data_IF_063571651209
#
_entry.id   IF_063571651209
#
_cell.length_a   1.000
_cell.length_b   1.000
_cell.length_c   1.000
_cell.angle_alpha   90.00
_cell.angle_beta   90.00
_cell.angle_gamma   90.00
#
_symmetry.space_group_name_H-M   'P 1'
#
loop_
_entity.id
_entity.type
_entity.pdbx_description
1 polymer ?
#
# COMPACT_ATOMS: atom_id res chain seq x y z
N UNK A 1 55.75 -14.61 41.10
CA UNK A 1 55.16 -16.14 40.84
C UNK A 1 54.19 -15.92 39.60
N UNK A 2 54.42 -16.56 38.08
CA UNK A 2 53.62 -16.49 37.19
C UNK A 2 52.07 -16.46 37.16
N UNK A 3 52.02 -15.64 36.23
CA UNK A 3 50.83 -15.72 34.87
C UNK A 3 49.62 -16.52 35.21
N UNK A 4 48.66 -15.60 34.27
CA UNK A 4 47.35 -16.23 33.55
C UNK A 4 46.65 -15.05 32.96
N UNK A 5 47.04 -14.95 31.73
CA UNK A 5 45.73 -14.69 30.69
C UNK A 5 44.44 -15.31 30.66
N UNK A 6 43.29 -14.91 31.18
CA UNK A 6 42.34 -14.75 30.26
C UNK A 6 41.38 -14.25 29.69
N UNK A 7 41.71 -14.10 28.51
CA UNK A 7 40.53 -13.62 27.45
C UNK A 7 39.20 -14.36 27.68
N UNK A 8 38.57 -13.68 28.51
CA UNK A 8 37.17 -14.24 28.23
C UNK A 8 35.66 -13.19 27.10
N UNK A 9 36.26 -13.64 26.22
CA UNK A 9 35.10 -13.36 25.28
C UNK A 9 33.48 -13.20 25.88
N UNK A 10 33.11 -12.59 25.99
CA UNK A 10 31.35 -12.28 26.23
C UNK A 10 30.76 -11.32 25.26
N UNK A 11 30.36 -12.64 24.16
CA UNK A 11 29.35 -11.84 23.47
C UNK A 11 28.47 -10.89 23.89
N UNK A 12 28.46 -9.59 23.18
CA UNK A 12 27.61 -9.19 22.21
C UNK A 12 26.22 -9.72 22.43
N UNK A 13 25.26 -10.11 23.33
CA UNK A 13 23.88 -10.13 23.08
C UNK A 13 23.65 -8.57 23.41
N UNK A 14 23.24 -8.05 22.41
CA UNK A 14 22.04 -6.96 21.88
C UNK A 14 20.95 -7.81 22.49
N UNK A 15 20.27 -7.83 23.63
CA UNK A 15 19.17 -8.16 23.98
C UNK A 15 18.29 -7.21 23.64
N UNK A 16 17.62 -7.15 22.29
CA UNK A 16 16.46 -6.39 21.94
C UNK A 16 15.41 -6.25 22.74
N UNK A 17 15.86 -5.57 23.98
CA UNK A 17 14.57 -4.80 24.67
C UNK A 17 13.75 -4.65 23.57
N UNK A 18 12.88 -5.19 24.15
CA UNK A 18 10.98 -4.91 23.55
C UNK A 18 10.78 -3.13 23.84
N UNK A 19 10.85 -2.55 23.12
CA UNK A 19 10.35 -1.16 23.37
C UNK A 19 9.08 -1.13 23.16
N UNK A 20 8.10 -1.36 24.54
CA UNK A 20 6.82 -0.57 24.54
C UNK A 20 6.95 0.67 25.17
N UNK A 21 7.29 1.46 23.63
CA UNK A 21 7.63 2.88 24.01
C UNK A 21 6.57 3.71 24.27
N UNK A 22 6.62 4.83 24.62
CA UNK A 22 5.22 5.54 24.93
C UNK A 22 4.69 6.33 23.67
N UNK A 23 3.74 6.62 23.00
CA UNK A 23 3.77 7.36 21.95
C UNK A 23 4.16 8.60 22.08
N UNK A 24 4.83 8.93 21.23
CA UNK A 24 5.36 10.20 20.98
C UNK A 24 3.95 11.42 20.03
N UNK A 25 3.92 12.46 20.26
CA UNK A 25 3.87 13.45 18.89
C UNK A 25 4.48 13.25 17.57
N UNK A 26 3.78 12.41 16.43
CA UNK A 26 4.06 12.49 14.91
C UNK A 26 4.90 11.10 15.14
N UNK A 27 4.35 10.02 16.02
CA UNK A 27 4.52 8.85 15.54
C UNK A 27 3.36 7.82 15.30
N UNK A 28 3.41 6.73 14.93
CA UNK A 28 2.81 5.72 14.90
C UNK A 28 2.86 4.40 16.21
N UNK A 29 2.00 3.42 16.33
CA UNK A 29 1.28 2.45 16.87
C UNK A 29 0.44 1.73 16.42
N UNK A 30 0.24 0.51 16.66
CA UNK A 30 -1.24 -0.26 16.14
C UNK A 30 -1.88 -0.81 17.28
N UNK A 31 -3.38 -1.38 16.97
CA UNK A 31 -4.01 -1.10 17.87
C UNK A 31 -4.78 -2.54 16.81
N UNK A 32 -6.40 -3.28 17.70
CA UNK A 32 -7.17 -4.10 17.54
C UNK A 32 -6.65 -4.64 16.47
N UNK A 33 -7.58 -6.12 16.18
CA UNK A 33 -7.51 -7.58 15.60
C UNK A 33 -7.48 -7.63 14.21
N UNK A 34 -6.82 -9.15 13.88
CA UNK A 34 -7.03 -9.48 12.38
C UNK A 34 -8.35 -9.43 11.79
N UNK A 35 -8.07 -8.70 10.84
CA UNK A 35 -9.29 -8.37 9.82
C UNK A 35 -10.79 -10.04 9.75
N UNK A 36 -10.00 -10.91 10.02
CA UNK A 36 -11.35 -12.63 10.90
C UNK A 36 -11.94 -12.16 11.63
N UNK A 37 -11.67 -11.07 12.71
CA UNK A 37 -12.43 -10.69 13.92
C UNK A 37 -13.52 -9.31 13.38
N UNK A 38 -13.18 -8.68 12.18
CA UNK A 38 -14.20 -7.79 12.01
C UNK A 38 -15.07 -7.99 10.91
N UNK A 39 -16.17 -7.83 11.06
CA UNK A 39 -17.07 -6.98 12.15
C UNK A 39 -17.72 -7.65 13.18
N UNK A 40 -17.36 -8.55 13.77
CA UNK A 40 -17.61 -9.39 15.07
C UNK A 40 -17.99 -8.35 15.93
N UNK A 41 -19.66 -9.17 16.44
CA UNK A 41 -19.63 -7.87 17.69
C UNK A 41 -18.80 -8.72 18.99
N UNK A 42 -18.52 -7.59 20.30
CA UNK A 42 -17.87 -8.24 21.82
C UNK A 42 -18.36 -9.49 21.92
N UNK A 43 -19.59 -10.08 21.74
CA UNK A 43 -20.84 -11.13 21.91
C UNK A 43 -19.99 -12.68 21.19
N UNK A 44 -19.91 -12.68 19.76
CA UNK A 44 -19.48 -13.28 19.01
C UNK A 44 -17.77 -13.09 18.83
N UNK A 45 -16.65 -12.49 19.28
CA UNK A 45 -15.57 -12.45 19.55
C UNK A 45 -14.85 -13.00 20.58
N UNK A 46 -15.90 -12.80 21.42
CA UNK A 46 -15.79 -13.85 22.93
C UNK A 46 -16.17 -15.34 23.07
N UNK A 47 -16.47 -15.95 21.54
CA UNK A 47 -16.67 -17.09 21.40
C UNK A 47 -15.63 -17.77 20.10
N UNK A 48 -14.43 -16.84 20.25
CA UNK A 48 -13.42 -17.12 19.09
C UNK A 48 -12.00 -17.04 19.81
N UNK A 49 -11.42 -18.21 19.86
CA UNK A 49 -10.59 -18.38 20.89
C UNK A 49 -9.34 -16.64 20.05
N UNK A 50 -8.94 -16.69 18.99
CA UNK A 50 -7.95 -15.84 18.44
C UNK A 50 -8.40 -14.67 18.51
N UNK A 51 -9.98 -14.48 18.91
CA UNK A 51 -10.37 -12.75 18.89
C UNK A 51 -10.63 -12.66 20.20
N UNK A 52 -10.24 -13.51 21.48
CA UNK A 52 -10.93 -13.32 22.95
C UNK A 52 -9.90 -11.92 23.33
N UNK A 53 -8.70 -12.09 22.91
CA UNK A 53 -7.58 -10.96 22.99
C UNK A 53 -7.90 -9.29 23.89
N UNK A 54 -7.29 -8.91 24.49
CA UNK A 54 -7.82 -7.45 24.83
C UNK A 54 -7.37 -6.71 23.62
N UNK A 55 -6.17 -6.77 23.36
CA UNK A 55 -6.11 -6.19 22.04
C UNK A 55 -7.31 -5.69 20.35
N UNK A 56 -7.90 -6.95 20.43
CA UNK A 56 -9.44 -7.08 19.58
C UNK A 56 -10.30 -6.30 20.33
N UNK A 57 -10.26 -6.47 21.75
CA UNK A 57 -11.59 -5.42 22.39
C UNK A 57 -11.18 -4.34 21.93
N UNK A 58 -10.15 -3.38 21.51
CA UNK A 58 -9.86 -1.96 21.36
C UNK A 58 -10.43 -1.90 20.26
N UNK A 59 -11.27 -2.71 19.16
CA UNK A 59 -12.08 -2.27 18.05
C UNK A 59 -13.65 -2.73 18.23
N UNK A 60 -14.01 -2.58 19.69
CA UNK A 60 -15.19 -2.56 19.66
C UNK A 60 -15.76 -0.92 20.20
N UNK A 61 -16.90 -1.23 19.09
CA UNK A 61 -17.62 0.22 19.19
C UNK A 61 -16.63 1.55 18.92
N UNK A 62 -16.71 1.74 17.55
CA UNK A 62 -15.52 2.38 16.75
C UNK A 62 -16.04 3.95 16.54
N UNK A 63 -15.18 4.89 17.24
CA UNK A 63 -16.14 6.28 17.80
C UNK A 63 -16.55 7.07 16.74
N UNK A 64 -15.90 6.63 15.09
CA UNK A 64 -16.56 7.02 14.27
C UNK A 64 -17.72 6.94 13.22
N UNK A 65 -17.75 5.99 13.98
CA UNK A 65 -19.18 4.99 13.22
C UNK A 65 -20.23 4.36 14.10
N UNK A 66 -21.52 4.20 14.07
CA UNK A 66 -22.71 4.15 14.74
C UNK A 66 -22.36 2.74 15.42
N UNK A 67 -21.73 1.18 14.86
CA UNK A 67 -21.42 -0.24 15.29
C UNK A 67 -20.11 -0.13 14.34
N UNK A 68 -19.75 -1.41 14.51
CA UNK A 68 -18.63 -2.50 13.70
C UNK A 68 -18.82 -3.10 12.69
N UNK A 69 -20.35 -2.72 12.52
CA UNK A 69 -21.07 -3.29 11.07
C UNK A 69 -20.96 -2.28 10.35
N UNK A 70 -21.34 -1.01 10.91
CA UNK A 70 -21.37 0.28 9.77
C UNK A 70 -19.64 0.20 9.47
N UNK A 71 -18.97 0.18 10.73
CA UNK A 71 -17.47 0.60 10.06
C UNK A 71 -16.70 -0.41 9.16
N UNK A 72 -17.12 -1.78 9.51
CA UNK A 72 -16.57 -2.64 8.90
C UNK A 72 -16.99 -3.90 8.35
N UNK A 73 -18.73 -3.94 7.92
CA UNK A 73 -19.36 -5.18 7.69
C UNK A 73 -19.03 -4.98 6.32
N UNK A 74 -18.64 -4.28 5.47
CA UNK A 74 -18.68 -4.38 4.12
C UNK A 74 -17.39 -4.42 3.52
N UNK A 75 -16.57 -5.04 4.56
CA UNK A 75 -14.91 -4.96 3.94
C UNK A 75 -14.51 -4.26 3.65
N UNK A 76 -14.68 -2.51 3.13
CA UNK A 76 -14.28 -1.75 2.84
C UNK A 76 -13.19 -0.98 3.78
N UNK A 77 -13.51 -1.22 4.72
CA UNK A 77 -12.28 -0.84 5.81
C UNK A 77 -11.33 -1.60 6.40
N UNK A 78 -10.98 -2.32 5.77
CA UNK A 78 -9.73 -3.27 6.13
C UNK A 78 -8.76 -2.47 6.68
N UNK A 79 -8.42 -1.27 6.07
CA UNK A 79 -7.21 -0.66 6.46
C UNK A 79 -8.00 0.79 7.09
N UNK A 80 -7.66 0.71 8.37
CA UNK A 80 -8.35 1.58 9.28
C UNK A 80 -6.88 1.88 10.03
N UNK A 81 -7.56 3.29 10.83
CA UNK A 81 -6.56 3.99 11.93
C UNK A 81 -7.64 4.77 12.54
N UNK A 82 -6.78 5.29 14.30
CA UNK A 82 -7.83 6.10 14.86
C UNK A 82 -6.86 7.34 14.99
N UNK A 83 -7.15 8.54 15.09
CA UNK A 83 -6.74 9.98 15.44
C UNK A 83 -6.87 10.30 16.84
N UNK A 84 -5.84 10.65 17.58
CA UNK A 84 -5.84 11.80 18.61
C UNK A 84 -7.13 12.57 18.77
N UNK A 85 -7.69 12.40 20.38
CA UNK A 85 -9.06 13.37 20.47
C UNK A 85 -7.84 14.69 20.98
N UNK A 86 -6.94 14.58 21.30
CA UNK A 86 -5.86 15.89 21.21
C UNK A 86 -5.96 16.60 20.07
N UNK A 87 -5.74 15.72 18.72
CA UNK A 87 -6.07 16.85 17.83
C UNK A 87 -7.10 17.97 17.15
N UNK A 88 -6.72 19.21 17.07
CA UNK A 88 -7.62 20.06 16.97
C UNK A 88 -8.61 19.64 15.55
N UNK A 89 -10.03 19.79 15.92
CA UNK A 89 -11.08 19.44 15.36
C UNK A 89 -11.68 17.90 14.92
N UNK A 90 -10.69 17.16 15.85
CA UNK A 90 -10.61 15.77 15.35
C UNK A 90 -12.18 14.96 14.97
N UNK A 91 -12.94 14.96 15.31
CA UNK A 91 -14.31 15.20 15.04
C UNK A 91 -15.04 15.19 13.60
N UNK A 92 -14.46 16.14 13.04
CA UNK A 92 -14.73 16.75 11.91
C UNK A 92 -13.87 16.00 10.58
N UNK A 93 -13.10 14.98 10.83
CA UNK A 93 -11.88 13.78 10.61
C UNK A 93 -12.71 12.32 10.88
N UNK A 94 -13.34 12.44 11.07
CA UNK A 94 -14.00 10.53 11.44
C UNK A 94 -14.33 10.45 9.69
N UNK A 95 -14.52 9.20 9.07
CA UNK A 95 -14.49 9.08 7.89
C UNK A 95 -13.72 9.53 6.81
N UNK A 96 -13.03 10.30 7.11
CA UNK A 96 -12.20 10.54 6.04
C UNK A 96 -10.97 9.65 6.17
N UNK A 97 -9.89 10.10 5.29
CA UNK A 97 -8.56 9.09 4.72
C UNK A 97 -7.91 9.82 5.47
N UNK A 98 -7.12 8.69 6.49
CA UNK A 98 -5.59 9.03 6.87
C UNK A 98 -4.75 8.78 5.85
N UNK A 99 -3.69 9.27 5.49
CA UNK A 99 -2.67 8.95 4.32
C UNK A 99 -1.65 8.87 4.95
N UNK A 100 -0.53 7.70 5.48
CA UNK A 100 1.01 7.92 6.26
C UNK A 100 2.17 7.34 5.30
N UNK A 101 3.02 7.93 5.72
CA UNK A 101 4.37 7.66 5.29
C UNK A 101 5.40 7.79 6.27
N UNK A 102 6.11 6.60 6.07
CA UNK A 102 7.35 6.58 6.95
C UNK A 102 8.94 7.68 6.77
N UNK A 103 8.91 7.71 7.81
CA UNK A 103 10.47 8.93 7.41
C UNK A 103 11.76 8.09 8.19
N UNK A 104 12.05 7.39 7.56
CA UNK A 104 12.28 6.72 8.14
C UNK A 104 14.72 6.97 7.90
N UNK A 105 14.55 7.66 7.20
CA UNK A 105 15.89 8.09 6.50
C UNK A 105 16.81 7.15 4.95
N UNK A 106 15.44 6.72 4.30
CA UNK A 106 15.83 5.90 3.18
C UNK A 106 14.61 6.47 2.15
N UNK A 107 15.31 6.33 1.22
CA UNK A 107 14.76 6.19 -0.17
C UNK A 107 13.70 5.06 -0.91
N UNK A 108 12.98 4.10 0.41
CA UNK A 108 11.76 3.28 -0.32
C UNK A 108 10.21 3.74 0.63
N UNK A 109 9.71 4.64 0.95
CA UNK A 109 9.22 5.07 1.79
C UNK A 109 7.80 4.57 0.86
N UNK A 110 6.83 3.59 1.65
CA UNK A 110 5.43 3.54 0.79
C UNK A 110 4.41 4.67 1.64
N UNK A 111 3.57 4.22 1.25
CA UNK A 111 2.11 4.96 1.49
C UNK A 111 0.83 4.11 1.58
N UNK A 112 0.83 4.51 2.46
CA UNK A 112 -0.98 3.68 2.65
C UNK A 112 -1.97 4.49 3.64
N UNK A 113 -3.08 4.71 2.71
CA UNK A 113 -4.43 4.85 3.07
C UNK A 113 -5.25 4.14 3.77
N UNK A 114 -5.55 4.70 4.85
CA UNK A 114 -6.53 3.96 6.02
C UNK A 114 -7.88 4.56 6.10
N UNK A 115 -8.87 4.23 6.19
CA UNK A 115 -10.05 4.92 6.91
C UNK A 115 -9.95 5.48 8.27
N UNK A 116 -10.20 6.39 8.93
CA UNK A 116 -10.57 6.99 10.11
C UNK A 116 -11.52 6.29 10.39
N UNK A 117 -11.42 5.27 11.84
CA UNK A 117 -12.94 4.76 12.02
C UNK A 117 -12.54 4.54 13.54
N UNK A 118 -11.91 5.39 14.11
CA UNK A 118 -12.02 5.35 15.86
C UNK A 118 -10.96 7.06 16.53
N UNK A 119 -10.66 7.16 17.55
CA UNK A 119 -10.42 8.08 18.15
C UNK A 119 -9.49 7.23 19.45
N UNK A 120 -8.11 8.05 19.42
CA UNK A 120 -7.47 7.59 20.72
C UNK A 120 -7.62 8.67 21.84
N UNK A 121 -7.42 7.96 22.59
CA UNK A 121 -7.71 9.54 24.27
C UNK A 121 -6.62 9.66 24.97
N UNK A 122 -5.65 8.24 24.51
CA UNK A 122 -3.88 8.35 25.24
C UNK A 122 -2.73 8.70 24.35
N UNK A 123 -3.68 8.86 23.05
CA UNK A 123 -2.35 9.35 22.16
C UNK A 123 -2.32 11.07 22.30
N UNK A 124 -1.20 11.09 21.59
CA UNK A 124 -0.66 12.42 22.16
C UNK A 124 -0.97 13.39 20.70
N UNK A 125 -1.46 14.20 20.85
CA UNK A 125 -2.18 15.14 20.11
C UNK A 125 -1.86 15.24 18.12
N UNK A 126 -0.73 14.59 17.77
CA UNK A 126 0.06 14.48 16.47
C UNK A 126 -0.09 12.80 15.73
N UNK A 127 -0.04 11.88 17.20
CA UNK A 127 -0.24 10.37 17.08
C UNK A 127 -0.79 10.06 16.08
N UNK A 128 -0.80 9.08 15.10
CA UNK A 128 -2.04 8.18 14.70
C UNK A 128 -2.18 6.77 14.91
N UNK A 129 -2.94 6.11 15.77
CA UNK A 129 -2.99 4.78 15.94
C UNK A 129 -3.30 3.83 15.08
N UNK A 130 -2.93 2.49 14.45
CA UNK A 130 -2.73 2.01 12.89
C UNK A 130 -3.53 0.89 13.07
N UNK A 131 -4.64 0.32 12.66
CA UNK A 131 -5.26 -1.16 12.42
C UNK A 131 -4.17 -1.91 11.77
N UNK A 132 -3.81 -3.43 12.77
CA UNK A 132 -2.97 -4.23 12.81
C UNK A 132 -2.21 -4.46 11.49
N UNK A 133 -3.39 -4.43 10.49
CA UNK A 133 -3.33 -4.80 8.89
C UNK A 133 -2.61 -3.38 8.45
N UNK A 134 -2.76 -2.39 8.51
CA UNK A 134 -2.15 -1.25 8.21
C UNK A 134 -1.05 -0.93 8.33
N UNK A 135 -0.55 -1.13 9.66
CA UNK A 135 0.78 -1.10 10.46
C UNK A 135 1.51 -1.53 10.01
N UNK A 136 1.14 -2.97 9.81
CA UNK A 136 2.06 -4.32 8.78
C UNK A 136 2.46 -3.86 7.26
N UNK A 137 2.07 -2.80 6.59
CA UNK A 137 2.35 -2.35 5.35
C UNK A 137 3.19 -1.66 5.15
N UNK A 138 3.33 -1.14 6.91
CA UNK A 138 4.58 0.33 6.57
C UNK A 138 5.94 -1.25 7.54
N UNK A 139 5.51 -0.91 8.30
CA UNK A 139 6.37 -1.97 9.69
C UNK A 139 6.05 -3.48 9.94
N UNK A 140 7.08 -4.16 10.12
CA UNK A 140 6.27 -5.69 11.22
C UNK A 140 6.18 -4.96 12.63
N UNK A 141 4.90 -5.75 12.90
CA UNK A 141 4.40 -5.82 14.37
C UNK A 141 5.81 -5.31 15.73
N UNK A 142 6.60 -6.31 15.83
CA UNK A 142 7.73 -6.35 16.69
C UNK A 142 8.31 -4.69 16.81
N UNK A 143 8.13 -3.69 15.33
CA UNK A 143 8.55 -2.60 15.41
C UNK A 143 7.39 -1.65 16.49
N UNK A 144 7.84 -0.99 17.45
CA UNK A 144 6.42 -0.44 17.86
C UNK A 144 6.41 0.99 17.76
N UNK A 145 7.23 1.73 17.42
CA UNK A 145 6.67 3.16 16.97
C UNK A 145 7.78 3.57 15.39
N UNK A 146 7.52 4.49 14.40
CA UNK A 146 8.39 5.36 13.55
C UNK A 146 7.61 6.54 13.31
N UNK A 147 8.40 7.51 13.29
CA UNK A 147 8.44 8.76 12.92
C UNK A 147 7.76 9.05 11.47
N UNK A 148 6.79 9.80 10.93
CA UNK A 148 5.69 9.66 9.93
C UNK A 148 5.69 10.86 9.42
N UNK A 149 5.26 11.59 8.03
CA UNK A 149 4.40 12.13 7.79
C UNK A 149 3.11 11.58 7.39
N UNK A 150 1.70 12.17 7.40
CA UNK A 150 0.97 11.94 7.40
C UNK A 150 0.02 12.76 6.89
N UNK A 151 -1.48 12.95 6.42
CA UNK A 151 -2.39 13.45 6.51
C UNK A 151 -3.91 12.79 5.77
N UNK A 152 -4.28 14.35 6.46
CA UNK A 152 -6.44 14.29 6.12
C UNK A 152 -6.65 14.13 4.91
N UNK A 153 -7.12 13.44 4.34
CA UNK A 153 -8.11 13.49 2.93
C UNK A 153 -9.59 13.20 2.85
N UNK A 154 -10.17 13.87 2.10
CA UNK A 154 -11.44 13.44 1.60
C UNK A 154 -11.59 12.39 0.87
N UNK A 155 -12.65 11.81 0.63
CA UNK A 155 -12.42 10.99 -0.95
C UNK A 155 -12.34 11.70 -1.89
N UNK A 156 -12.99 13.29 -2.66
CA UNK A 156 -12.38 13.08 -3.61
C UNK A 156 -11.11 13.79 -3.59
N UNK A 157 -10.12 13.38 -2.77
CA UNK A 157 -8.82 14.21 -2.59
C UNK A 157 -8.53 15.46 -1.89
N UNK A 158 -9.19 16.04 -1.42
CA UNK A 158 -9.36 17.37 -1.07
C UNK A 158 -8.48 17.47 0.47
N UNK A 159 -7.62 18.02 0.31
CA UNK A 159 -6.66 18.08 1.84
C UNK A 159 -7.08 18.59 2.94
N UNK A 160 -7.43 18.13 4.19
CA UNK A 160 -7.87 18.93 5.47
C UNK A 160 -6.99 18.85 6.06
N UNK A 161 -5.54 18.55 6.28
CA UNK A 161 -4.89 18.59 7.30
C UNK A 161 -3.23 17.87 6.58
N UNK A 162 -2.02 18.37 7.30
CA UNK A 162 -0.78 17.22 6.78
C UNK A 162 -0.03 17.98 7.89
N UNK A 163 0.26 16.90 8.46
CA UNK A 163 1.35 16.45 9.67
C UNK A 163 2.23 15.85 9.98
N UNK A 164 3.72 16.27 10.11
CA UNK A 164 5.07 15.85 10.05
C UNK A 164 5.71 16.68 11.37
N UNK A 165 6.90 16.71 11.76
CA UNK A 165 7.91 17.21 13.03
C UNK A 165 8.64 17.38 11.48
N UNK A 166 8.63 19.27 11.32
CA UNK A 166 9.69 19.82 10.43
C UNK A 166 11.25 19.48 10.97
N UNK A 167 11.16 19.45 12.43
CA UNK A 167 12.17 20.04 12.73
C UNK A 167 13.08 18.10 13.24
N UNK A 168 12.39 17.44 13.24
CA UNK A 168 12.74 16.01 13.31
C UNK A 168 14.36 15.48 12.28
N UNK A 169 15.38 15.26 13.07
CA UNK A 169 16.50 14.69 12.05
C UNK A 169 16.31 13.48 10.91
N UNK A 170 15.28 12.66 11.20
CA UNK A 170 15.22 11.69 10.10
C UNK A 170 14.02 12.06 9.10
N UNK A 171 13.17 13.12 9.44
CA UNK A 171 12.58 13.74 8.55
C UNK A 171 13.48 14.31 7.65
N UNK A 172 14.54 14.79 7.77
CA UNK A 172 15.53 15.93 7.41
C UNK A 172 16.29 14.59 6.45
N UNK A 173 16.98 13.75 6.75
CA UNK A 173 17.21 12.41 6.22
C UNK A 173 16.75 12.44 4.96
N UNK A 174 15.37 11.95 5.23
CA UNK A 174 14.91 11.29 4.58
C UNK A 174 14.54 12.23 2.82
N UNK A 175 14.42 13.15 3.27
CA UNK A 175 14.68 14.53 2.20
C UNK A 175 16.22 14.66 1.49
N UNK A 176 16.70 14.82 2.65
CA UNK A 176 18.22 14.12 1.57
C UNK A 176 18.22 13.04 0.59
N UNK A 177 17.87 11.50 1.56
CA UNK A 177 18.13 10.54 0.63
C UNK A 177 17.41 10.55 -0.97
N UNK A 178 16.61 11.21 -0.50
CA UNK A 178 15.96 11.59 -2.04
C UNK A 178 16.21 12.46 -2.67
N UNK A 179 17.43 12.94 -2.42
CA UNK A 179 17.80 14.56 -3.10
C UNK A 179 17.09 16.26 -3.65
N UNK A 180 16.24 15.95 -2.38
CA UNK A 180 15.38 16.99 -2.46
C UNK A 180 15.32 17.86 -1.06
N UNK A 181 15.04 19.09 -1.41
CA UNK A 181 14.29 19.85 0.12
C UNK A 181 13.24 19.14 1.05
N UNK A 182 12.79 19.14 2.14
CA UNK A 182 11.77 19.00 2.43
C UNK A 182 11.01 19.70 2.22
N UNK A 183 10.40 20.69 1.98
CA UNK A 183 9.03 21.11 0.93
C UNK A 183 8.87 20.86 -0.27
N UNK A 184 9.83 20.21 -0.78
CA UNK A 184 9.52 19.24 -2.49
C UNK A 184 8.98 17.72 -1.73
N UNK A 185 9.75 17.10 -0.43
CA UNK A 185 9.45 15.98 0.22
C UNK A 185 7.74 16.04 0.30
N UNK A 186 7.38 17.03 1.03
CA UNK A 186 6.00 17.16 1.79
C UNK A 186 4.89 17.18 0.18
N UNK A 187 5.78 18.51 -0.77
CA UNK A 187 4.51 18.46 -1.71
C UNK A 187 4.54 17.51 -2.26
N UNK A 188 5.47 16.27 -2.80
CA UNK A 188 5.28 15.26 -3.14
C UNK A 188 4.14 14.46 -2.64
N UNK A 189 4.60 14.09 -1.10
CA UNK A 189 3.57 13.54 -0.28
C UNK A 189 2.30 13.97 -0.59
N UNK A 190 1.91 15.19 -0.39
CA UNK A 190 0.41 16.15 -0.60
C UNK A 190 0.37 15.69 -2.08
N UNK A 191 0.65 15.91 -2.58
CA UNK A 191 0.16 15.16 -4.38
C UNK A 191 -0.43 13.75 -4.32
N UNK A 192 0.69 13.09 -4.54
CA UNK A 192 0.59 11.36 -4.71
C UNK A 192 -0.30 10.83 -2.85
N UNK A 193 -0.57 11.85 -2.37
CA UNK A 193 -1.64 11.17 -1.55
C UNK A 193 -3.30 11.76 -1.39
N UNK A 194 -3.27 12.61 -2.32
CA UNK A 194 -4.35 13.40 -2.76
C UNK A 194 -4.46 12.05 -4.39
N UNK A 195 -3.90 11.91 -4.86
CA UNK A 195 -4.50 10.92 -5.87
C UNK A 195 -4.39 9.29 -5.16
N UNK A 196 -4.32 8.98 -4.22
CA UNK A 196 -4.21 7.72 -3.54
C UNK A 196 -5.44 7.54 -2.82
N UNK A 197 -5.99 8.91 -2.53
CA UNK A 197 -7.20 9.23 -1.72
C UNK A 197 -8.19 8.85 -2.72
N UNK A 198 -8.43 9.70 -3.99
CA UNK A 198 -9.60 9.73 -5.48
C UNK A 198 -9.47 8.12 -5.93
N UNK A 199 -8.46 7.17 -5.97
CA UNK A 199 -8.00 5.99 -6.21
C UNK A 199 -8.92 4.76 -5.76
N UNK A 200 -8.99 3.89 -6.14
CA UNK A 200 -9.06 2.48 -5.39
C UNK A 200 -8.45 1.95 -4.75
N UNK A 201 -7.10 2.29 -4.97
CA UNK A 201 -6.35 1.60 -4.22
C UNK A 201 -5.68 2.01 -2.56
N UNK A 202 -5.22 0.91 -1.90
CA UNK A 202 -4.83 1.64 -0.49
C UNK A 202 -3.49 1.78 -0.40
N UNK A 203 -2.38 1.13 -1.16
CA UNK A 203 -1.10 1.33 -1.11
C UNK A 203 -0.41 1.87 -2.43
N UNK A 204 0.58 2.61 -2.35
CA UNK A 204 1.27 3.29 -3.43
C UNK A 204 2.69 3.82 -3.06
N UNK A 205 3.80 3.77 -3.58
CA UNK A 205 4.87 3.63 -3.21
C UNK A 205 5.43 5.74 -3.74
N UNK A 206 5.95 6.31 -2.98
CA UNK A 206 6.24 8.03 -3.34
C UNK A 206 7.35 7.96 -4.06
N UNK A 207 7.53 8.80 -5.48
CA UNK A 207 8.13 8.81 -6.44
C UNK A 207 8.69 10.46 -6.40
N UNK A 208 10.26 10.53 -6.21
CA UNK A 208 10.49 11.84 -6.07
C UNK A 208 12.05 12.13 -6.92
N UNK A 209 12.12 13.20 -7.71
CA UNK A 209 13.45 12.93 -8.24
C UNK A 209 13.68 12.30 -9.98
N UNK A 210 14.60 12.30 -10.91
CA UNK A 210 14.86 13.94 -11.01
C UNK A 210 14.41 14.86 -11.78
N UNK A 211 14.49 16.26 -11.30
CA UNK A 211 13.68 17.27 -12.00
C UNK A 211 14.29 18.00 -13.82
N UNK A 212 13.35 18.06 -14.16
CA UNK A 212 13.07 19.18 -15.23
C UNK A 212 11.99 20.11 -15.27
N UNK A 213 11.72 21.62 -15.11
CA UNK A 213 11.08 22.03 -14.49
C UNK A 213 9.65 22.20 -15.37
N UNK A 214 8.37 22.47 -14.44
CA UNK A 214 6.93 22.31 -14.95
C UNK A 214 6.69 22.39 -16.17
N UNK A 215 5.91 21.77 -17.29
CA UNK A 215 5.52 22.00 -18.50
C UNK A 215 3.90 22.10 -18.02
N UNK A 216 3.58 23.25 -17.57
CA UNK A 216 2.08 23.96 -18.51
C UNK A 216 1.93 22.77 -19.66
N UNK A 217 0.11 23.10 -19.58
CA UNK A 217 -0.67 22.52 -20.13
C UNK A 217 -0.70 22.48 -21.81
N UNK A 218 -0.08 21.25 -22.50
CA UNK A 218 -0.25 20.55 -23.34
C UNK A 218 -0.30 19.15 -23.64
N UNK A 219 -1.66 18.78 -24.62
CA UNK A 219 -1.85 17.60 -25.21
C UNK A 219 -0.63 17.08 -26.92
N UNK A 220 -0.01 16.03 -26.71
CA UNK A 220 -0.02 15.74 -27.83
C UNK A 220 -0.28 13.87 -27.66
N UNK A 221 0.01 13.61 -28.89
CA UNK A 221 -0.38 12.02 -28.86
C UNK A 221 1.07 11.09 -29.32
N UNK A 222 1.13 9.79 -29.25
CA UNK A 222 1.77 8.97 -29.11
C UNK A 222 3.08 8.60 -30.20
N UNK A 223 4.08 8.87 -29.53
CA UNK A 223 5.01 8.27 -30.86
C UNK A 223 6.28 7.13 -30.18
N UNK A 224 6.01 5.76 -31.06
CA UNK A 224 7.56 4.99 -30.56
C UNK A 224 8.97 5.37 -30.64
N UNK A 225 10.07 5.32 -29.59
CA UNK A 225 11.40 4.92 -30.19
C UNK A 225 11.92 3.80 -29.34
N UNK A 226 12.19 2.73 -29.81
CA UNK A 226 13.39 1.86 -29.91
C UNK A 226 14.38 1.93 -28.72
N UNK A 227 14.34 1.72 -27.88
CA UNK A 227 15.40 2.15 -26.61
C UNK A 227 15.48 0.40 -25.80
N UNK A 228 16.88 -0.46 -25.74
CA UNK A 228 16.88 -1.75 -25.56
C UNK A 228 16.59 -1.58 -23.77
N UNK A 229 15.54 -1.78 -23.43
CA UNK A 229 15.55 -1.55 -21.87
C UNK A 229 16.53 -2.60 -21.24
N UNK A 230 16.97 -1.81 -19.97
CA UNK A 230 17.75 -2.90 -19.16
C UNK A 230 17.18 -4.06 -18.62
N UNK A 231 18.07 -5.15 -18.68
CA UNK A 231 17.63 -6.12 -17.48
C UNK A 231 17.42 -6.53 -16.01
N UNK A 232 16.05 -6.61 -15.52
CA UNK A 232 16.00 -6.67 -13.81
C UNK A 232 15.69 -7.88 -13.75
N UNK A 233 16.04 -8.06 -12.06
CA UNK A 233 14.97 -9.34 -11.81
C UNK A 233 14.16 -9.03 -10.87
N UNK A 234 13.99 -7.71 -10.64
CA UNK A 234 12.60 -7.07 -9.56
C UNK A 234 11.60 -6.26 -10.24
N UNK A 235 11.79 -5.32 -11.36
CA UNK A 235 10.83 -4.46 -11.63
C UNK A 235 10.63 -4.75 -13.36
N UNK A 236 9.76 -4.61 -13.96
CA UNK A 236 9.66 -4.54 -15.61
C UNK A 236 8.32 -3.91 -15.86
N UNK A 237 8.73 -3.74 -17.29
CA UNK A 237 7.80 -2.82 -17.97
C UNK A 237 7.98 -1.90 -18.67
N UNK A 238 7.01 -1.33 -19.87
CA UNK A 238 7.49 -0.08 -20.75
C UNK A 238 8.74 0.86 -20.32
N UNK A 239 9.18 1.25 -20.61
CA UNK A 239 10.46 2.49 -20.39
C UNK A 239 11.20 2.18 -18.89
N UNK A 240 10.92 0.77 -18.14
CA UNK A 240 11.22 0.24 -16.69
C UNK A 240 12.69 -0.51 -17.14
N UNK A 241 12.22 -2.18 -17.33
CA UNK A 241 13.16 -2.73 -17.66
C UNK A 241 12.11 -4.25 -18.36
N UNK A 242 13.35 -5.19 -18.67
CA UNK A 242 12.92 -6.52 -18.94
C UNK A 242 13.68 -7.48 -18.12
N UNK A 243 12.37 -8.30 -17.68
CA UNK A 243 12.83 -9.34 -16.77
C UNK A 243 13.83 -10.24 -16.95
N UNK A 244 14.74 -10.77 -16.49
CA UNK A 244 15.75 -11.76 -16.99
C UNK A 244 15.14 -12.54 -17.10
N UNK A 245 16.08 -13.70 -18.07
CA UNK A 245 15.76 -15.07 -18.71
C UNK A 245 15.05 -15.83 -17.41
N UNK A 246 14.17 -16.39 -18.19
CA UNK A 246 12.92 -17.40 -17.32
C UNK A 246 12.30 -16.75 -15.97
N UNK A 247 11.69 -15.48 -16.01
CA UNK A 247 11.46 -14.59 -15.18
C UNK A 247 10.24 -13.83 -15.74
N UNK A 248 8.81 -13.82 -15.15
CA UNK A 248 7.59 -13.57 -16.07
C UNK A 248 7.93 -11.25 -15.30
N UNK A 249 7.10 -10.81 -16.18
CA UNK A 249 6.95 -9.83 -15.90
C UNK A 249 5.05 -9.82 -15.40
N UNK A 250 4.99 -9.79 -14.01
CA UNK A 250 3.62 -9.19 -13.88
C UNK A 250 3.27 -8.01 -14.48
N UNK A 251 1.10 -8.05 -14.07
CA UNK A 251 0.61 -6.99 -14.15
C UNK A 251 1.11 -5.75 -13.70
N UNK A 252 1.38 -6.16 -12.89
CA UNK A 252 2.14 -4.77 -11.72
C UNK A 252 3.49 -4.49 -11.62
N UNK A 253 4.19 -5.33 -13.22
CA UNK A 253 5.58 -4.50 -13.16
C UNK A 253 6.63 -4.73 -12.31
N UNK A 254 6.59 -6.27 -11.85
CA UNK A 254 7.64 -6.89 -10.93
C UNK A 254 7.84 -8.29 -11.94
N UNK A 255 9.15 -8.61 -11.48
CA UNK A 255 9.80 -9.76 -11.76
C UNK A 255 10.00 -10.67 -11.14
N UNK A 256 8.97 -12.59 -11.76
CA UNK A 256 8.81 -13.01 -10.32
C UNK A 256 8.47 -14.61 -11.36
N UNK A 257 8.59 -15.70 -10.79
CA UNK A 257 8.59 -17.08 -11.61
C UNK A 257 7.06 -17.33 -11.03
N UNK A 258 6.44 -17.00 -9.89
CA UNK A 258 5.11 -17.71 -9.66
C UNK A 258 4.06 -17.18 -10.57
N UNK A 259 2.97 -18.27 -10.33
CA UNK A 259 1.76 -17.86 -10.86
C UNK A 259 1.46 -16.68 -10.93
N UNK A 260 1.59 -16.17 -9.90
CA UNK A 260 1.09 -14.35 -9.78
C UNK A 260 1.97 -13.26 -10.43
N UNK A 261 2.93 -14.13 -10.68
CA UNK A 261 3.89 -13.06 -11.81
C UNK A 261 3.71 -13.34 -13.24
N UNK A 262 3.58 -14.71 -13.38
CA UNK A 262 3.72 -15.30 -14.97
C UNK A 262 2.49 -15.98 -15.26
N UNK A 263 1.04 -15.81 -14.68
CA UNK A 263 -0.39 -15.62 -14.96
C UNK A 263 -1.27 -14.76 -15.74
N UNK A 264 -2.41 -14.32 -16.01
CA UNK A 264 -2.92 -13.16 -15.80
C UNK A 264 -2.70 -12.18 -16.03
N UNK A 265 -2.02 -11.38 -16.93
CA UNK A 265 -1.93 -9.86 -17.39
C UNK A 265 -0.29 -9.65 -17.00
N UNK A 266 0.33 -11.19 -16.99
CA UNK A 266 1.75 -11.17 -17.57
C UNK A 266 2.46 -10.25 -18.61
N UNK A 267 3.25 -9.43 -18.70
CA UNK A 267 3.36 -8.36 -19.48
C UNK A 267 4.64 -9.14 -20.30
N UNK A 268 3.82 -10.15 -21.65
CA UNK A 268 4.71 -10.62 -22.39
C UNK A 268 6.14 -9.81 -23.20
N UNK A 269 6.32 -8.63 -23.50
CA UNK A 269 7.65 -7.92 -24.25
C UNK A 269 8.22 -7.39 -23.13
N UNK A 270 7.69 -8.10 -21.81
CA UNK A 270 8.99 -7.64 -20.41
C UNK A 270 9.23 -8.27 -19.47
N UNK A 271 8.91 -9.96 -19.98
CA UNK A 271 9.39 -11.22 -19.35
C UNK A 271 8.63 -12.01 -19.70
N UNK A 272 9.31 -13.41 -19.51
CA UNK A 272 8.13 -15.22 -19.92
C UNK A 272 7.42 -14.92 -19.11
N UNK A 273 6.30 -14.89 -20.14
CA UNK A 273 4.45 -15.29 -19.27
C UNK A 273 4.58 -16.76 -19.55
N UNK A 274 3.54 -17.23 -18.33
CA UNK A 274 3.31 -18.91 -18.79
C UNK A 274 1.58 -18.75 -19.39
N UNK A 275 1.82 -19.10 -20.96
CA UNK A 275 1.00 -19.38 -21.43
C UNK A 275 0.13 -20.21 -21.04
N UNK A 276 -0.24 -20.16 -20.06
CA UNK A 276 -1.51 -21.11 -19.28
C UNK A 276 -3.02 -19.94 -20.08
N UNK A 277 -3.32 -20.28 -21.44
CA UNK A 277 -4.74 -19.61 -21.28
C UNK A 277 -5.49 -19.86 -20.67
N UNK A 278 -5.67 -18.57 -19.46
CA UNK A 278 -7.49 -17.73 -18.90
C UNK A 278 -8.44 -18.05 -20.37
N UNK A 279 -9.22 -18.77 -20.29
CA UNK A 279 -10.33 -18.69 -20.90
C UNK A 279 -11.17 -17.32 -20.73
N UNK A 280 -10.57 -16.60 -20.23
CA UNK A 280 -11.38 -15.17 -20.01
C UNK A 280 -10.94 -14.32 -20.82
N UNK A 281 -11.24 -13.24 -21.38
CA UNK A 281 -10.86 -12.04 -22.24
C UNK A 281 -11.80 -11.07 -21.95
N UNK A 282 -10.78 -9.42 -22.28
CA UNK A 282 -11.99 -8.71 -22.23
C UNK A 282 -10.89 -7.61 -21.57
N UNK A 283 -11.20 -6.25 -21.12
CA UNK A 283 -10.10 -4.86 -20.46
C UNK A 283 -9.11 -5.44 -19.52
N UNK A 284 -9.62 -6.28 -19.03
CA UNK A 284 -9.13 -6.69 -17.74
C UNK A 284 -7.90 -8.06 -17.88
N UNK A 285 -8.45 -9.17 -18.96
CA UNK A 285 -7.80 -9.99 -19.29
C UNK A 285 -7.23 -9.99 -20.88
N UNK A 286 -7.01 -9.35 -21.04
CA UNK A 286 -6.48 -9.29 -22.59
C UNK A 286 -7.61 -10.07 -23.74
N UNK A 287 -6.72 -10.58 -24.90
CA UNK A 287 -6.98 -11.29 -25.71
C UNK A 287 -7.35 -12.52 -25.40
N UNK A 288 -8.04 -13.20 -26.46
CA UNK A 288 -8.25 -15.02 -26.58
C UNK A 288 -6.70 -14.91 -27.18
N UNK A 289 -6.56 -16.61 -27.05
CA UNK A 289 -5.69 -17.25 -28.25
C UNK A 289 -6.34 -17.29 -29.41
N UNK A 290 -5.12 -17.06 -30.28
CA UNK A 290 -5.39 -17.26 -32.20
C UNK A 290 -5.86 -18.29 -32.93
N UNK A 291 -7.51 -17.60 -33.04
CA UNK A 291 -8.57 -18.59 -33.72
C UNK A 291 -9.72 -18.66 -32.66
N UNK A 292 -9.87 -18.40 -31.53
CA UNK A 292 -11.17 -17.88 -30.58
C UNK A 292 -11.63 -16.89 -30.33
N UNK A 293 -12.94 -16.55 -30.25
CA UNK A 293 -14.12 -15.60 -30.00
C UNK A 293 -13.89 -15.38 -28.60
N UNK A 294 -13.93 -13.73 -28.38
CA UNK A 294 -13.94 -13.15 -27.05
C UNK A 294 -15.55 -13.22 -27.00
N UNK A 295 -16.09 -13.72 -26.24
CA UNK A 295 -17.97 -13.38 -25.92
C UNK A 295 -18.22 -12.13 -24.92
N UNK A 296 -19.11 -12.21 -25.11
CA UNK A 296 -19.62 -10.31 -24.36
C UNK A 296 -19.53 -11.08 -22.91
N UNK A 297 -19.30 -11.97 -22.26
CA UNK A 297 -19.24 -12.53 -21.10
C UNK A 297 -17.92 -12.14 -20.69
N UNK A 298 -16.84 -11.84 -21.71
CA UNK A 298 -15.41 -12.29 -21.54
C UNK A 298 -14.53 -13.95 -21.24
N UNK A 299 -15.20 -14.57 -22.05
CA UNK A 299 -14.79 -15.97 -22.28
C UNK A 299 -14.27 -16.08 -23.65
N UNK A 300 -13.01 -17.25 -24.04
CA UNK A 300 -12.65 -17.35 -25.15
C UNK A 300 -13.38 -18.66 -25.69
N UNK A 301 -13.62 -18.87 -26.80
CA UNK A 301 -14.16 -20.02 -27.62
C UNK A 301 -14.18 -20.19 -28.95
N UNK A 302 -14.74 -20.95 -29.45
CA UNK A 302 -15.27 -21.12 -30.69
C UNK A 302 -16.67 -21.00 -31.15
N UNK A 303 -17.30 -21.38 -30.22
CA UNK A 303 -19.06 -21.45 -30.60
C UNK A 303 -19.34 -20.29 -31.41
N UNK A 304 -20.77 -20.67 -31.50
CA UNK A 304 -21.43 -19.91 -32.51
C UNK A 304 -22.07 -18.49 -31.25
N UNK A 305 -22.32 -19.09 -30.11
CA UNK A 305 -22.41 -18.15 -29.04
C UNK A 305 -20.95 -17.53 -27.99
N UNK A 306 -20.46 -17.96 -28.59
CA UNK A 306 -19.26 -16.71 -28.37
C UNK A 306 -18.41 -15.95 -29.28
N UNK A 307 -18.70 -16.21 -30.61
CA UNK A 307 -18.26 -15.53 -31.81
C UNK A 307 -19.75 -14.73 -32.66
N UNK A 308 -20.58 -15.28 -31.77
CA UNK A 308 -22.04 -14.05 -32.29
C UNK A 308 -22.43 -12.75 -31.77
N UNK A 309 -23.61 -12.59 -31.13
CA UNK A 309 -24.04 -11.49 -30.66
C UNK A 309 -23.29 -10.92 -29.40
N UNK A 310 -22.41 -10.06 -29.47
CA UNK A 310 -21.71 -9.27 -28.31
C UNK A 310 -20.24 -9.89 -27.90
N UNK A 311 -19.67 -10.53 -29.43
CA UNK A 311 -18.93 -10.81 -29.54
C UNK A 311 -17.68 -9.42 -29.56
N UNK A 312 -16.55 -9.31 -28.15
CA UNK A 312 -16.01 -7.98 -28.09
C UNK A 312 -14.48 -8.66 -29.60
N UNK A 313 -14.74 -7.50 -30.74
CA UNK A 313 -13.51 -7.54 -31.43
C UNK A 313 -12.29 -7.22 -31.41
N UNK A 314 -11.85 -6.56 -30.06
CA UNK A 314 -10.50 -5.88 -29.44
C UNK A 314 -10.16 -7.17 -28.71
N UNK A 315 -10.70 -8.16 -28.45
CA UNK A 315 -10.32 -9.40 -27.32
C UNK A 315 -11.08 -10.83 -28.22
N UNK A 316 -10.58 -11.01 -29.58
CA UNK A 316 -11.24 -12.07 -29.83
C UNK A 316 -11.52 -11.81 -31.39
N UNK A 317 -11.60 -12.81 -32.41
CA UNK A 317 -12.38 -12.61 -33.67
C UNK A 317 -14.01 -12.61 -33.48
N UNK A 318 -14.91 -12.59 -34.36
CA UNK A 318 -16.40 -12.32 -34.53
C UNK A 318 -16.94 -12.61 -35.42
N UNK A 319 -18.08 -12.85 -35.60
CA UNK A 319 -18.46 -13.35 -37.06
C UNK A 319 -19.84 -12.66 -37.31
#
# INVERSE_FOLDING_TARGET
>A
MKLLFIISLLICTFAFLEVKGEARSYEITHYGCDSKCLPLTKSQKDKIDECKGKECHTTDGPSCYRDENEAFGDGRNVYFSAISTQLDGYKNYCKHYAIVMLLTGEKKPRMIKTRIVDTCTECKQYHLDLGKESFEKLLPLDKGIANVIWGIYTENGEQKKIIYDSNNEKTKKTASAFGVSLNELVNAFSTTAKSLAKSSKYITDISIGNSNPLPTSSKPSPTSSNSKLPTSITTCGDGVAVCAEGYCCSKYGWCGKSEQYCGAGCQPNYGTCNSKPSNRCGPEYGSCAKGLCCSKYGWCDKTPQHCGTGCQPKYGICN
#
